data_IF_649832751933
#
_entry.id   IF_649832751933
#
_cell.length_a   1.000
_cell.length_b   1.000
_cell.length_c   1.000
_cell.angle_alpha   90.00
_cell.angle_beta   90.00
_cell.angle_gamma   90.00
#
_symmetry.space_group_name_H-M   'P 1'
#
loop_
_entity.id
_entity.type
_entity.pdbx_description
1 polymer ?
#
# COMPACT_ATOMS: atom_id res chain seq x y z
N UNK A 1 -9.40 28.18 -2.89
CA UNK A 1 -8.26 27.75 -2.12
C UNK A 1 -8.35 27.69 -0.58
N UNK A 2 -8.28 26.37 -0.09
CA UNK A 2 -8.58 26.08 1.61
C UNK A 2 -9.02 24.69 2.08
N UNK A 3 -7.71 24.37 1.79
CA UNK A 3 -7.84 22.45 2.41
C UNK A 3 -6.52 22.39 2.82
N UNK A 4 -5.67 23.17 3.19
CA UNK A 4 -4.60 22.70 4.68
C UNK A 4 -5.05 23.03 6.03
N UNK A 5 -5.80 23.82 6.33
CA UNK A 5 -5.96 24.69 7.72
C UNK A 5 -6.88 23.41 8.34
N UNK A 6 -7.81 22.73 7.60
CA UNK A 6 -9.05 21.95 8.14
C UNK A 6 -8.15 20.26 8.51
N UNK A 7 -7.24 20.33 7.91
CA UNK A 7 -6.57 18.29 7.43
C UNK A 7 -6.09 17.88 9.17
N UNK A 8 -5.72 19.22 10.11
CA UNK A 8 -5.61 18.40 11.46
C UNK A 8 -6.77 18.74 12.30
N UNK A 9 -7.25 19.15 12.04
CA UNK A 9 -9.01 19.24 12.83
C UNK A 9 -9.41 17.76 12.21
N UNK A 10 -9.74 17.36 10.98
CA UNK A 10 -10.44 16.29 10.52
C UNK A 10 -9.62 15.06 11.10
N UNK A 11 -7.93 15.39 10.99
CA UNK A 11 -7.24 13.72 11.69
C UNK A 11 -7.69 13.82 12.65
N UNK A 12 -8.01 14.60 13.68
CA UNK A 12 -8.10 14.66 15.38
C UNK A 12 -9.18 14.16 15.48
N UNK A 13 -10.70 14.42 14.59
CA UNK A 13 -11.90 14.14 14.68
C UNK A 13 -11.83 12.40 14.72
N UNK A 14 -11.39 11.97 13.13
CA UNK A 14 -11.11 10.68 12.83
C UNK A 14 -10.57 9.74 13.85
N UNK A 15 -9.39 10.67 14.35
CA UNK A 15 -8.38 9.50 15.55
C UNK A 15 -9.26 9.10 16.45
N UNK A 16 -10.20 10.81 17.15
CA UNK A 16 -10.79 10.36 18.49
C UNK A 16 -11.96 9.30 18.35
N UNK A 17 -13.09 9.34 17.08
CA UNK A 17 -14.08 8.22 16.46
C UNK A 17 -13.34 6.56 16.15
N UNK A 18 -11.87 6.44 15.85
CA UNK A 18 -11.16 5.62 15.58
C UNK A 18 -10.80 4.43 16.61
N UNK A 19 -11.43 4.98 18.09
CA UNK A 19 -10.99 4.27 19.35
C UNK A 19 -11.65 4.76 20.49
N UNK A 20 -11.24 4.24 21.82
CA UNK A 20 -12.06 5.37 22.90
C UNK A 20 -11.95 6.45 23.06
N UNK A 21 -13.17 7.30 23.19
CA UNK A 21 -12.86 8.87 22.78
C UNK A 21 -11.91 9.24 23.53
N UNK A 22 -11.96 9.09 25.17
CA UNK A 22 -11.28 9.68 25.74
C UNK A 22 -9.89 9.27 26.47
N UNK A 23 -9.66 8.17 25.52
CA UNK A 23 -8.02 7.81 25.25
C UNK A 23 -7.71 8.28 24.36
N UNK A 24 -8.13 8.78 23.59
CA UNK A 24 -7.45 9.19 21.90
C UNK A 24 -7.96 11.03 22.08
N UNK A 25 -8.94 11.00 22.78
CA UNK A 25 -8.61 12.97 23.55
C UNK A 25 -7.19 13.04 24.28
N UNK A 26 -6.83 12.63 25.07
CA UNK A 26 -6.03 12.53 26.32
C UNK A 26 -4.56 12.62 25.22
N UNK A 27 -4.10 11.40 24.63
CA UNK A 27 -3.20 11.40 23.37
C UNK A 27 -3.27 12.70 22.81
N UNK A 28 -4.37 13.16 22.37
CA UNK A 28 -4.11 14.36 21.24
C UNK A 28 -3.95 15.70 22.46
N UNK A 29 -3.85 15.84 23.34
CA UNK A 29 -3.47 17.08 24.29
C UNK A 29 -2.31 16.67 24.45
N UNK A 30 -1.64 15.56 25.15
CA UNK A 30 -0.22 14.84 25.16
C UNK A 30 0.64 15.64 23.91
N UNK A 31 -0.11 15.65 22.80
CA UNK A 31 0.79 15.21 21.98
C UNK A 31 1.07 16.96 21.66
N UNK A 32 0.31 17.89 21.75
CA UNK A 32 0.11 19.11 21.36
C UNK A 32 0.78 19.80 22.60
N UNK A 33 1.22 19.41 23.96
CA UNK A 33 2.03 19.98 25.21
C UNK A 33 3.31 19.44 24.91
N UNK A 34 3.68 18.48 24.62
CA UNK A 34 5.19 18.19 23.72
C UNK A 34 5.73 19.01 22.43
N UNK A 35 5.03 19.40 21.48
CA UNK A 35 5.47 19.86 20.45
C UNK A 35 6.22 21.09 20.46
N UNK A 36 7.67 21.17 20.05
CA UNK A 36 7.95 22.32 19.46
C UNK A 36 7.60 22.93 18.77
N UNK A 37 7.51 24.51 18.44
CA UNK A 37 7.02 25.14 17.33
C UNK A 37 8.13 25.43 16.07
N UNK A 38 8.28 23.91 15.49
CA UNK A 38 9.31 24.15 14.66
C UNK A 38 8.58 23.68 13.30
N UNK A 39 7.99 24.27 12.81
CA UNK A 39 7.74 24.77 11.26
C UNK A 39 6.01 24.80 10.85
N UNK A 40 4.95 24.88 10.08
CA UNK A 40 3.65 24.90 9.52
C UNK A 40 3.02 23.53 9.70
N UNK A 41 3.94 23.05 9.38
CA UNK A 41 3.30 21.30 9.75
C UNK A 41 3.38 20.44 11.09
N UNK A 42 4.40 21.07 11.93
CA UNK A 42 4.93 20.62 12.97
C UNK A 42 3.42 19.60 14.46
N UNK A 43 2.73 20.13 14.28
CA UNK A 43 1.66 19.14 15.34
C UNK A 43 0.91 18.46 14.23
N UNK A 44 0.41 18.50 12.72
CA UNK A 44 0.43 17.46 12.17
C UNK A 44 1.20 16.45 11.56
N UNK A 45 2.85 16.47 11.84
CA UNK A 45 3.49 15.47 11.39
C UNK A 45 3.58 14.78 12.96
N UNK A 46 3.93 15.36 13.87
CA UNK A 46 3.37 14.70 15.20
C UNK A 46 2.25 13.95 15.45
N UNK A 47 1.33 13.78 14.75
CA UNK A 47 0.22 13.71 15.31
C UNK A 47 0.16 12.24 14.08
N UNK A 48 0.64 12.81 12.94
CA UNK A 48 0.99 11.20 11.85
C UNK A 48 1.63 10.51 12.56
N UNK A 49 3.07 11.02 13.09
CA UNK A 49 3.73 9.96 13.82
C UNK A 49 3.42 9.11 14.80
N UNK A 50 2.57 9.50 15.63
CA UNK A 50 1.80 8.93 16.89
C UNK A 50 1.00 8.45 16.05
N UNK A 51 0.42 8.31 15.33
CA UNK A 51 -0.77 7.62 14.45
C UNK A 51 -0.14 6.00 14.39
N UNK A 52 0.78 6.35 12.82
CA UNK A 52 1.71 5.17 12.25
C UNK A 52 2.41 4.57 13.05
N UNK A 53 2.89 4.86 14.06
CA UNK A 53 3.75 4.36 14.66
C UNK A 53 2.70 3.09 16.46
N UNK A 54 1.43 3.46 16.10
CA UNK A 54 0.58 2.21 16.64
C UNK A 54 0.07 1.81 15.76
N UNK A 55 0.40 1.25 14.80
CA UNK A 55 0.20 0.65 13.59
C UNK A 55 0.99 -1.04 13.84
N UNK A 56 0.56 -2.30 13.48
CA UNK A 56 0.57 -3.27 13.97
C UNK A 56 1.89 -3.81 12.71
N UNK A 57 3.43 -3.18 13.05
CA UNK A 57 4.09 -3.83 12.57
C UNK A 57 5.03 -5.23 13.13
N UNK A 58 5.51 -6.15 12.08
CA UNK A 58 6.26 -7.08 12.40
C UNK A 58 7.64 -6.41 13.17
N UNK A 59 8.04 -7.01 13.82
CA UNK A 59 9.28 -6.76 15.19
C UNK A 59 10.33 -6.78 13.52
N UNK A 60 10.08 -7.76 12.57
CA UNK A 60 11.56 -7.68 11.46
C UNK A 60 11.22 -6.45 10.64
N UNK A 61 10.13 -5.73 10.37
CA UNK A 61 10.19 -5.02 9.30
C UNK A 61 9.16 -3.46 10.03
N UNK A 62 9.97 -2.38 10.92
CA UNK A 62 9.58 -1.80 11.74
C UNK A 62 8.24 -0.77 10.46
N UNK A 63 8.78 -0.76 9.41
CA UNK A 63 8.15 0.13 8.08
C UNK A 63 7.07 -0.77 7.62
N UNK A 64 6.48 -1.60 7.66
CA UNK A 64 5.78 -2.72 6.82
C UNK A 64 4.88 -1.99 6.38
N UNK A 65 3.94 -1.10 7.70
CA UNK A 65 2.66 -0.42 7.44
C UNK A 65 2.93 0.75 6.38
N UNK A 66 4.01 1.48 6.47
CA UNK A 66 4.56 2.27 5.59
C UNK A 66 4.61 2.21 4.18
N UNK A 67 5.55 1.09 3.88
CA UNK A 67 5.71 0.45 2.88
C UNK A 67 4.16 0.08 2.24
N UNK A 68 3.33 -0.62 2.70
CA UNK A 68 2.06 -0.71 2.21
C UNK A 68 1.22 0.49 1.38
N UNK A 69 0.89 1.65 2.25
CA UNK A 69 0.49 2.53 2.54
C UNK A 69 1.17 3.34 1.42
N UNK A 70 2.66 3.45 0.99
CA UNK A 70 3.14 3.78 0.16
C UNK A 70 2.84 3.01 -1.28
N UNK A 71 2.45 1.97 -0.98
CA UNK A 71 2.76 0.76 -2.24
C UNK A 71 1.14 0.84 -2.92
N UNK A 72 0.61 1.32 -1.80
CA UNK A 72 -1.34 1.77 -2.68
C UNK A 72 -1.48 2.70 -2.95
N UNK A 73 -0.21 3.96 -2.84
CA UNK A 73 -0.38 5.47 -3.13
C UNK A 73 0.46 5.57 -4.24
N UNK A 74 1.83 4.60 -4.49
CA UNK A 74 2.64 5.37 -5.62
C UNK A 74 2.59 3.91 -6.35
N UNK A 75 2.32 2.64 -6.05
CA UNK A 75 2.43 1.32 -7.14
C UNK A 75 2.06 1.42 -7.91
N UNK A 76 0.67 2.73 -8.36
CA UNK A 76 0.15 2.62 -9.63
C UNK A 76 0.48 3.68 -10.67
N UNK A 77 0.59 3.76 -11.76
CA UNK A 77 1.01 4.61 -12.62
C UNK A 77 -0.50 5.65 -13.25
N UNK A 78 -0.55 6.39 -13.87
CA UNK A 78 -1.58 7.50 -14.07
C UNK A 78 -2.39 6.77 -15.61
N UNK A 79 -2.22 5.31 -15.45
CA UNK A 79 -2.74 4.31 -16.52
C UNK A 79 -3.64 3.10 -15.58
N UNK A 80 -4.46 3.62 -15.12
CA UNK A 80 -5.06 2.35 -14.49
C UNK A 80 -6.13 1.95 -15.55
N UNK A 81 -6.78 0.62 -15.26
CA UNK A 81 -7.92 0.12 -16.10
C UNK A 81 -9.57 0.63 -15.33
N UNK A 82 -9.79 2.06 -15.69
CA UNK A 82 -11.27 2.33 -15.15
C UNK A 82 -11.16 3.00 -13.91
N UNK A 83 -9.84 3.19 -13.16
CA UNK A 83 -9.94 3.45 -11.47
C UNK A 83 -8.87 3.17 -10.48
N UNK A 84 -8.96 3.37 -9.61
CA UNK A 84 -7.84 2.78 -8.41
C UNK A 84 -8.36 0.70 -8.05
N UNK A 85 -7.59 0.29 -8.08
CA UNK A 85 -7.28 -1.21 -7.79
C UNK A 85 -8.76 -1.22 -6.91
N UNK A 86 -9.08 -2.09 -6.51
CA UNK A 86 -9.98 -2.89 -5.32
C UNK A 86 -9.19 -3.02 -4.05
N UNK A 87 -9.51 -3.17 -3.30
CA UNK A 87 -8.91 -3.58 -1.83
C UNK A 87 -8.61 -5.32 -1.90
N UNK A 88 -9.19 -5.98 -3.21
CA UNK A 88 -8.76 -7.21 -2.54
C UNK A 88 -7.67 -7.36 -3.59
N UNK A 89 -7.37 -6.29 -4.60
CA UNK A 89 -6.31 -6.96 -5.07
C UNK A 89 -4.50 -6.67 -4.31
N UNK A 90 -4.80 -5.24 -3.31
CA UNK A 90 -4.23 -5.08 -2.68
C UNK A 90 -3.37 -6.00 -1.60
N UNK A 91 -4.87 -6.83 -0.92
CA UNK A 91 -4.62 -8.06 -0.09
C UNK A 91 -4.12 -8.83 -1.05
N UNK A 92 -4.12 -9.59 -2.18
CA UNK A 92 -3.86 -10.42 -2.79
C UNK A 92 -2.22 -10.17 -3.43
N UNK A 93 -2.04 -9.20 -2.92
CA UNK A 93 -0.25 -8.24 -3.39
C UNK A 93 0.14 -8.12 -1.66
N UNK A 94 0.14 -7.90 -1.06
CA UNK A 94 0.59 -7.60 0.18
C UNK A 94 0.49 -8.59 1.61
N UNK A 95 -0.47 -9.18 1.29
CA UNK A 95 -0.93 -10.25 3.13
C UNK A 95 -0.20 -11.71 2.36
N UNK A 96 1.01 -11.81 3.55
CA UNK A 96 1.30 -13.13 3.92
C UNK A 96 -0.03 -13.83 4.49
N UNK A 97 -1.29 -13.25 5.33
CA UNK A 97 -1.77 -14.01 5.79
C UNK A 97 -3.42 -13.76 5.44
N UNK A 98 -4.28 -14.09 5.15
CA UNK A 98 -5.65 -13.47 5.16
C UNK A 98 -5.87 -12.70 6.35
N UNK A 99 -6.14 -11.48 5.84
CA UNK A 99 -7.00 -10.40 6.92
C UNK A 99 -5.98 -9.47 7.24
N UNK A 100 -4.59 -10.08 7.27
CA UNK A 100 -3.21 -9.00 7.68
C UNK A 100 -3.51 -7.88 7.08
N UNK A 101 -4.19 -7.39 6.58
CA UNK A 101 -4.24 -5.92 6.03
C UNK A 101 -5.05 -5.10 6.65
N UNK A 102 -6.64 -5.42 7.20
CA UNK A 102 -7.18 -5.00 8.31
C UNK A 102 -7.00 -5.01 9.49
N UNK A 103 -5.62 -5.73 9.98
CA UNK A 103 -5.50 -5.90 11.13
C UNK A 103 -4.01 -4.98 11.55
N UNK A 104 -3.41 -5.37 10.61
CA UNK A 104 -2.33 -3.95 10.80
C UNK A 104 -1.89 -2.84 10.41
N UNK A 105 -3.77 -1.99 9.49
CA UNK A 105 -4.34 -1.08 9.16
C UNK A 105 -5.10 -0.31 10.20
N UNK A 106 -5.92 -1.41 11.12
CA UNK A 106 -6.47 -1.37 11.81
C UNK A 106 -6.30 0.11 12.77
N UNK A 107 -5.64 -0.29 13.39
CA UNK A 107 -5.20 1.42 14.38
C UNK A 107 -4.96 2.31 14.07
N UNK A 108 -4.64 2.53 12.10
CA UNK A 108 -4.65 3.75 11.62
C UNK A 108 -5.93 3.87 10.98
N UNK A 109 -6.63 3.78 10.76
CA UNK A 109 -7.91 4.06 10.38
C UNK A 109 -8.26 5.08 10.11
N UNK A 110 -7.82 6.25 11.08
CA UNK A 110 -7.78 7.98 11.13
C UNK A 110 -7.63 8.20 9.78
N UNK A 111 -6.75 7.27 9.49
CA UNK A 111 -5.88 8.03 7.91
C UNK A 111 -6.08 7.39 6.41
N UNK A 112 -6.61 5.92 6.69
CA UNK A 112 -7.09 5.11 5.69
C UNK A 112 -8.10 4.40 5.77
N UNK A 113 -8.86 4.28 4.41
CA UNK A 113 -10.07 3.73 5.04
C UNK A 113 -9.94 2.13 3.97
N UNK A 114 -9.86 0.97 4.89
CA UNK A 114 -9.79 -0.09 4.56
C UNK A 114 -10.85 -1.00 4.31
N UNK A 115 -11.66 -0.87 3.12
CA UNK A 115 -12.98 -1.93 2.75
C UNK A 115 -13.27 -3.10 3.61
N UNK A 116 -14.22 -3.59 3.96
CA UNK A 116 -14.23 -4.77 4.70
C UNK A 116 -13.79 -5.87 3.32
N UNK A 117 -14.21 -6.96 4.33
CA UNK A 117 -13.14 -8.13 3.79
C UNK A 117 -14.20 -8.65 2.38
N UNK A 118 -15.58 -8.78 2.52
CA UNK A 118 -17.00 -8.98 1.82
C UNK A 118 -17.12 -7.93 0.70
N UNK A 119 -16.67 -6.60 1.02
CA UNK A 119 -16.62 -5.87 -0.09
C UNK A 119 -15.09 -5.91 -0.46
N UNK A 120 -15.28 -6.85 -1.86
CA UNK A 120 -14.04 -6.69 -3.02
C UNK A 120 -13.81 -5.81 -3.65
N UNK A 121 -15.21 -4.29 -3.85
CA UNK A 121 -14.56 -4.08 -5.29
C UNK A 121 -14.40 -2.40 -4.80
N UNK A 122 -14.61 -2.48 -3.64
CA UNK A 122 -14.15 -0.33 -3.11
C UNK A 122 -12.36 -0.49 -2.92
N UNK A 123 -12.09 0.50 -3.57
CA UNK A 123 -10.35 0.66 -3.70
C UNK A 123 -10.23 1.12 -1.85
N UNK A 124 -9.06 0.51 -1.27
CA UNK A 124 -8.98 1.49 -0.45
C UNK A 124 -8.55 3.16 -0.49
N UNK A 125 -9.02 3.62 0.69
CA UNK A 125 -8.48 5.32 0.29
C UNK A 125 -8.12 6.08 1.28
N UNK A 126 -6.82 6.93 1.01
CA UNK A 126 -6.12 7.83 2.02
C UNK A 126 -6.58 8.97 1.91
N UNK A 127 -7.26 9.27 3.29
CA UNK A 127 -8.18 10.53 3.00
C UNK A 127 -7.47 11.57 2.57
N UNK A 128 -6.02 12.14 3.39
CA UNK A 128 -5.27 13.15 2.88
C UNK A 128 -4.41 13.42 2.16
N UNK A 129 -3.89 13.92 1.16
CA UNK A 129 -2.98 13.82 0.33
C UNK A 129 -1.73 14.53 1.29
N UNK A 130 -1.98 15.15 2.74
CA UNK A 130 -0.60 15.71 3.39
C UNK A 130 -0.32 13.90 3.93
N UNK A 131 -0.65 13.24 4.10
CA UNK A 131 -0.31 11.95 4.84
C UNK A 131 1.04 11.62 4.15
N UNK A 132 0.68 11.60 2.57
CA UNK A 132 1.43 11.21 1.24
C UNK A 132 2.71 12.02 1.26
N UNK A 133 2.26 13.45 1.18
CA UNK A 133 3.52 14.49 1.55
C UNK A 133 4.52 14.67 2.72
N UNK A 134 4.12 14.07 3.67
CA UNK A 134 4.72 13.87 4.97
C UNK A 134 5.34 12.40 5.09
N UNK A 135 4.69 11.36 4.54
CA UNK A 135 5.75 10.01 4.00
C UNK A 135 6.63 10.29 2.84
N UNK A 136 6.99 11.01 1.93
CA UNK A 136 7.76 11.09 0.76
C UNK A 136 8.72 12.22 1.08
N UNK A 137 8.65 13.12 2.65
CA UNK A 137 9.47 14.08 2.96
C UNK A 137 10.54 13.59 3.89
N UNK A 138 11.39 12.81 4.08
CA UNK A 138 12.66 12.57 4.89
C UNK A 138 12.72 13.66 6.07
N UNK A 139 12.56 14.66 6.12
CA UNK A 139 12.68 15.95 6.70
C UNK A 139 11.65 16.01 7.71
N UNK A 140 10.40 15.54 7.56
CA UNK A 140 9.45 14.92 8.22
C UNK A 140 8.99 14.55 8.86
N UNK A 141 8.62 13.14 8.24
CA UNK A 141 8.71 11.60 8.78
C UNK A 141 9.76 10.97 9.45
N UNK A 142 10.78 11.50 9.50
CA UNK A 142 11.73 11.09 9.96
C UNK A 142 12.51 9.65 9.88
N UNK A 143 12.29 8.59 10.95
CA UNK A 143 12.53 7.73 11.47
C UNK A 143 11.16 6.52 10.55
N UNK A 144 10.33 7.01 10.20
CA UNK A 144 9.26 6.23 8.84
C UNK A 144 9.64 6.57 7.52
N UNK A 145 10.38 7.05 7.41
CA UNK A 145 11.05 7.22 5.65
C UNK A 145 11.32 6.02 4.96
N UNK A 146 10.80 5.98 4.41
CA UNK A 146 11.10 4.70 3.36
C UNK A 146 11.42 5.70 1.91
N UNK A 147 12.75 4.97 1.50
CA UNK A 147 13.09 5.48 0.05
C UNK A 147 12.38 4.58 -1.19
N UNK A 148 12.80 5.16 -2.51
CA UNK A 148 11.95 4.62 -3.69
C UNK A 148 12.91 3.49 -4.21
N UNK A 149 13.78 2.92 -3.61
CA UNK A 149 14.71 1.74 -3.58
C UNK A 149 14.23 0.55 -2.94
N UNK A 150 13.96 1.07 -1.73
CA UNK A 150 13.51 0.37 -0.61
C UNK A 150 12.08 -0.23 -0.76
N UNK A 151 11.45 0.61 -0.99
CA UNK A 151 9.67 0.54 -1.60
C UNK A 151 9.16 -0.57 -2.97
N UNK A 152 10.63 -0.18 -3.80
CA UNK A 152 10.43 -1.13 -5.11
C UNK A 152 11.33 -2.57 -4.99
N UNK A 153 12.11 -2.61 -4.10
CA UNK A 153 12.43 -3.79 -3.68
C UNK A 153 11.28 -4.67 -3.27
N UNK A 154 10.60 -3.95 -1.86
CA UNK A 154 9.70 -4.60 -1.27
C UNK A 154 8.32 -5.18 -2.53
N UNK A 155 7.87 -4.07 -3.18
CA UNK A 155 6.95 -4.69 -4.38
C UNK A 155 7.23 -5.53 -4.88
N UNK A 156 8.91 -5.42 -5.74
CA UNK A 156 8.86 -6.69 -6.27
C UNK A 156 8.97 -7.96 -5.75
N UNK A 157 9.78 -8.17 -4.29
CA UNK A 157 9.40 -9.05 -3.62
C UNK A 157 7.95 -9.95 -3.30
N UNK A 158 7.52 -8.71 -3.29
CA UNK A 158 5.95 -9.76 -3.12
C UNK A 158 5.32 -10.12 -4.81
N UNK A 159 5.59 -9.76 -5.69
CA UNK A 159 5.64 -10.28 -6.92
C UNK A 159 6.06 -11.58 -7.28
N UNK A 160 7.74 -11.20 -7.06
CA UNK A 160 8.54 -12.45 -7.25
C UNK A 160 8.15 -13.99 -6.43
N UNK A 161 7.30 -13.42 -5.05
CA UNK A 161 6.93 -14.80 -4.00
C UNK A 161 5.35 -15.13 -4.85
N UNK A 162 4.68 -14.35 -5.21
CA UNK A 162 3.23 -14.77 -6.67
C UNK A 162 3.91 -15.52 -7.23
N UNK A 163 4.37 -15.05 -7.68
CA UNK A 163 4.66 -16.11 -8.97
C UNK A 163 5.58 -17.32 -9.28
N UNK A 164 6.19 -17.46 -8.08
CA UNK A 164 6.94 -18.55 -7.28
C UNK A 164 5.78 -19.60 -6.81
N UNK A 165 4.93 -18.96 -6.22
CA UNK A 165 3.51 -20.04 -5.33
C UNK A 165 3.26 -20.48 -6.50
N UNK A 166 2.67 -19.72 -7.75
CA UNK A 166 1.47 -19.75 -9.01
C UNK A 166 0.35 -19.17 -8.42
N UNK A 167 0.14 -17.77 -7.73
CA UNK A 167 -0.73 -17.32 -6.91
C UNK A 167 -0.72 -16.56 -5.71
N UNK A 168 -1.57 -15.78 -5.61
CA UNK A 168 -1.27 -14.85 -3.85
C UNK A 168 -1.91 -16.08 -2.90
N UNK A 169 -1.80 -15.58 -1.15
CA UNK A 169 -2.20 -16.62 -0.42
C UNK A 169 -3.73 -16.37 -0.17
N UNK A 170 -3.76 -15.17 -0.74
CA UNK A 170 -5.40 -14.65 -0.38
C UNK A 170 -5.97 -15.16 -1.46
N UNK A 171 -7.08 -16.27 -1.34
CA UNK A 171 -7.89 -16.79 -2.90
C UNK A 171 -8.09 -16.19 -3.47
N UNK A 172 -8.83 -16.87 -4.83
CA UNK A 172 -9.83 -16.33 -5.80
C UNK A 172 -11.16 -17.06 -5.18
N UNK A 173 -12.11 -15.65 -5.50
CA UNK A 173 -13.73 -16.33 -5.74
C UNK A 173 -13.79 -17.22 -7.07
N UNK A 174 -13.33 -16.39 -7.75
CA UNK A 174 -13.41 -17.29 -9.19
C UNK A 174 -11.89 -17.27 -10.00
N UNK A 175 -11.61 -18.12 -9.67
CA UNK A 175 -9.87 -18.01 -9.65
C UNK A 175 -9.42 -17.89 -11.90
N UNK A 176 -10.15 -17.86 -12.38
CA UNK A 176 -9.58 -18.23 -13.73
C UNK A 176 -10.02 -16.77 -14.42
N UNK A 177 -10.91 -16.09 -14.12
CA UNK A 177 -11.13 -14.26 -14.28
C UNK A 177 -10.75 -13.83 -13.47
N UNK A 178 -10.48 -13.52 -11.84
CA UNK A 178 -9.90 -13.20 -11.18
C UNK A 178 -8.45 -13.08 -10.85
N UNK A 179 -7.87 -13.99 -11.48
CA UNK A 179 -6.42 -14.00 -11.49
C UNK A 179 -6.04 -13.16 -12.47
N UNK A 180 -6.62 -13.66 -14.14
CA UNK A 180 -6.24 -12.57 -14.81
C UNK A 180 -6.20 -11.03 -14.64
N UNK A 181 -7.47 -10.80 -14.20
CA UNK A 181 -7.51 -8.83 -13.72
C UNK A 181 -6.53 -8.88 -12.81
N UNK A 182 -5.89 -9.38 -11.90
CA UNK A 182 -5.33 -9.51 -10.76
C UNK A 182 -3.60 -9.28 -11.49
N UNK A 183 -3.55 -10.11 -12.24
CA UNK A 183 -2.09 -9.89 -13.24
C UNK A 183 -1.99 -8.40 -14.34
N UNK A 184 -3.25 -8.29 -14.37
CA UNK A 184 -3.35 -6.94 -15.66
C UNK A 184 -3.05 -6.04 -14.36
N UNK A 185 -3.09 -5.53 -13.31
CA UNK A 185 -2.75 -4.65 -12.31
C UNK A 185 -0.90 -4.83 -12.54
N UNK A 186 -0.48 -6.04 -12.61
CA UNK A 186 0.84 -5.72 -12.38
C UNK A 186 1.34 -4.72 -14.04
N UNK A 187 0.83 -4.74 -14.94
CA UNK A 187 1.21 -4.19 -16.00
C UNK A 187 0.91 -2.55 -15.73
N UNK A 188 0.48 -1.85 -14.74
CA UNK A 188 0.12 -0.96 -14.26
C UNK A 188 1.10 -0.29 -13.10
N UNK A 189 1.42 -1.53 -12.49
CA UNK A 189 2.37 -1.19 -11.40
C UNK A 189 3.53 -0.01 -12.03
N UNK A 190 4.25 1.08 -11.79
CA UNK A 190 5.21 1.65 -11.59
C UNK A 190 6.40 1.21 -12.02
N UNK A 191 6.70 0.28 -11.08
CA UNK A 191 7.59 -0.69 -11.25
C UNK A 191 8.33 -1.35 -12.19
N UNK A 192 7.12 -1.84 -13.28
CA UNK A 192 7.00 -2.03 -14.87
C UNK A 192 6.81 -1.07 -15.53
N UNK A 193 6.76 0.42 -15.41
CA UNK A 193 6.69 1.06 -16.31
C UNK A 193 8.25 1.50 -16.69
N UNK A 194 8.52 1.42 -17.71
CA UNK A 194 9.83 1.92 -18.44
C UNK A 194 10.87 3.09 -17.92
N UNK A 195 11.46 2.82 -16.63
CA UNK A 195 11.95 3.75 -16.34
C UNK A 195 12.74 4.74 -17.54
N UNK A 196 12.44 6.36 -17.85
CA UNK A 196 13.29 6.97 -18.67
C UNK A 196 14.57 7.11 -18.94
N UNK A 197 15.33 6.21 -18.32
CA UNK A 197 17.11 5.98 -17.71
C UNK A 197 17.09 4.91 -17.94
N UNK A 198 18.22 3.86 -18.18
CA UNK A 198 18.38 2.58 -18.49
C UNK A 198 18.51 1.68 -17.05
N UNK A 199 18.01 0.63 -16.57
CA UNK A 199 17.84 -0.10 -15.87
C UNK A 199 19.12 -0.43 -15.32
N UNK A 200 19.88 -0.07 -14.18
CA UNK A 200 21.28 -0.16 -13.65
C UNK A 200 21.12 -1.17 -12.72
N UNK A 201 20.31 -1.77 -11.80
CA UNK A 201 19.77 -2.18 -10.62
C UNK A 201 19.41 -4.26 -11.42
N UNK A 202 20.58 -5.34 -10.50
CA UNK A 202 19.98 -6.20 -11.32
C UNK A 202 18.60 -6.89 -10.77
N UNK A 203 18.16 -6.37 -9.93
CA UNK A 203 16.58 -7.15 -9.55
C UNK A 203 15.71 -6.86 -10.31
N UNK A 204 15.95 -5.24 -11.36
CA UNK A 204 15.58 -5.26 -12.01
C UNK A 204 15.30 -6.12 -13.09
N UNK A 205 16.34 -6.51 -13.65
CA UNK A 205 16.47 -7.70 -14.94
C UNK A 205 16.27 -9.21 -14.38
N UNK A 206 16.05 -9.06 -13.19
CA UNK A 206 15.42 -10.76 -12.82
C UNK A 206 14.08 -10.72 -12.69
N UNK A 207 13.83 -9.44 -12.76
CA UNK A 207 11.72 -9.34 -12.40
C UNK A 207 11.52 -9.07 -14.12
N UNK A 208 11.88 -8.26 -14.69
CA UNK A 208 11.62 -8.64 -16.20
C UNK A 208 11.90 -9.42 -17.18
N UNK A 209 13.01 -10.42 -16.44
CA UNK A 209 13.19 -12.02 -17.25
C UNK A 209 11.97 -12.98 -16.22
N UNK A 210 11.88 -12.61 -15.36
CA UNK A 210 11.04 -13.95 -14.67
C UNK A 210 9.85 -13.57 -15.23
N UNK A 211 9.05 -12.27 -15.26
CA UNK A 211 7.84 -11.88 -15.93
C UNK A 211 7.78 -12.50 -17.56
N UNK A 212 8.67 -12.03 -17.82
CA UNK A 212 9.01 -12.49 -19.49
C UNK A 212 8.68 -14.01 -19.37
N UNK A 213 9.61 -14.80 -18.87
CA UNK A 213 9.57 -16.20 -18.17
C UNK A 213 7.77 -17.13 -18.15
N UNK A 214 7.25 -16.42 -16.95
CA UNK A 214 6.23 -16.25 -16.92
C UNK A 214 5.15 -15.73 -17.98
N UNK A 215 4.78 -15.07 -18.40
CA UNK A 215 3.96 -14.63 -19.67
C UNK A 215 4.32 -15.84 -21.22
N UNK A 216 5.53 -15.89 -20.95
CA UNK A 216 6.00 -17.05 -22.21
C UNK A 216 5.04 -18.31 -21.25
N UNK A 217 5.37 -18.98 -20.07
CA UNK A 217 5.25 -19.83 -19.28
C UNK A 217 3.53 -20.12 -19.70
N UNK A 218 2.67 -19.27 -19.35
CA UNK A 218 1.49 -18.85 -18.93
C UNK A 218 0.68 -19.02 -20.66
N UNK A 219 1.01 -18.33 -21.87
CA UNK A 219 0.45 -18.41 -23.09
C UNK A 219 0.84 -19.59 -23.52
N UNK A 220 1.60 -20.78 -22.87
CA UNK A 220 1.51 -21.60 -23.88
C UNK A 220 0.85 -22.66 -22.68
N UNK A 221 0.46 -22.49 -21.11
CA UNK A 221 -0.07 -23.17 -20.35
C UNK A 221 -1.77 -23.06 -21.05
N UNK A 222 -1.98 -21.54 -21.16
CA UNK A 222 -3.49 -20.69 -21.92
C UNK A 222 -3.63 -21.75 -23.18
N UNK A 223 -2.93 -21.99 -24.34
CA UNK A 223 -2.85 -22.46 -25.64
C UNK A 223 -3.46 -24.26 -25.16
N UNK A 224 -2.35 -24.88 -24.34
CA UNK A 224 -2.52 -26.22 -23.96
C UNK A 224 -4.07 -26.12 -24.09
N UNK A 225 -4.82 -25.45 -22.37
CA UNK A 225 -6.37 -25.77 -22.42
C UNK A 225 -7.48 -25.80 -23.11
N UNK A 226 -7.05 -24.86 -23.84
CA UNK A 226 -8.21 -24.82 -25.54
C UNK A 226 -7.79 -26.32 -25.97
N UNK A 227 -7.04 -27.22 -25.97
CA UNK A 227 -6.52 -28.35 -27.02
C UNK A 227 -7.06 -29.05 -26.34
N UNK A 228 -7.80 -29.15 -24.71
CA UNK A 228 -8.19 -30.01 -24.35
C UNK A 228 -9.81 -30.36 -24.05
N UNK A 229 -10.39 -29.10 -24.73
CA UNK A 229 -11.50 -28.85 -24.53
C UNK A 229 -12.96 -29.24 -25.90
N UNK A 230 -11.96 -30.06 -26.90
CA UNK A 230 -12.85 -30.67 -28.32
C UNK A 230 -12.63 -31.85 -27.84
#
# INVERSE_FOLDING_TARGET
MSSGQFVLPATVIRYIEAGVPQRQLDSVLHLSQSGSENGPFASLDALYHHILNSAHNPDNDPHMVVKWILSIRFALGPRTLGGPPPAKFWRQLLEDVDGELSYRLGPVSSLITVPQADNTSAPITIYHKSLTDFLSAKTRCGDLYVDDTELHSFVASRIVAILKHKGPVVSFVSPDHDFFKFLQYFRYLKLLAPAGSAPSSSDALILEHSLRDFWSSWARIRNMSWHLAT
#
